data_IF_793106854197
#
_entry.id   IF_793106854197
#
_cell.length_a   1.000
_cell.length_b   1.000
_cell.length_c   1.000
_cell.angle_alpha   90.00
_cell.angle_beta   90.00
_cell.angle_gamma   90.00
#
_symmetry.space_group_name_H-M   'P 1'
#
loop_
_entity.id
_entity.type
_entity.pdbx_description
1 polymer ?
#
# COMPACT_ATOMS: atom_id res chain seq x y z
N UNK A 1 17.03 4.47 -18.75
CA UNK A 1 15.38 3.79 -17.76
C UNK A 1 14.79 3.27 -18.30
N UNK A 2 14.33 2.39 -18.11
CA UNK A 2 13.38 1.31 -18.91
C UNK A 2 11.99 2.07 -18.55
N UNK A 3 11.20 2.61 -19.32
CA UNK A 3 9.57 3.17 -18.85
C UNK A 3 8.48 2.24 -18.83
N UNK A 4 8.49 1.92 -17.47
CA UNK A 4 7.33 0.80 -16.85
C UNK A 4 6.34 1.28 -17.57
N UNK A 5 5.82 0.20 -18.00
CA UNK A 5 4.48 0.12 -18.64
C UNK A 5 2.99 0.49 -17.67
N UNK A 6 2.37 0.51 -18.20
CA UNK A 6 0.71 1.14 -17.02
C UNK A 6 0.02 -0.58 -16.53
N UNK A 7 0.82 -1.52 -17.40
CA UNK A 7 0.57 -2.94 -16.77
C UNK A 7 1.22 -2.86 -15.29
N UNK A 8 2.50 -3.09 -15.44
CA UNK A 8 3.69 -3.13 -14.51
C UNK A 8 3.23 -2.18 -13.48
N UNK A 9 2.95 -1.34 -13.60
CA UNK A 9 2.96 -0.22 -12.29
C UNK A 9 1.67 -0.77 -11.63
N UNK A 10 0.58 -1.28 -12.14
CA UNK A 10 -0.72 -1.68 -11.47
C UNK A 10 -0.81 -2.68 -10.84
N UNK A 11 0.42 -3.64 -11.80
CA UNK A 11 1.13 -5.38 -10.76
C UNK A 11 1.68 -5.00 -9.58
N UNK A 12 2.54 -3.83 -9.79
CA UNK A 12 3.61 -3.22 -8.54
C UNK A 12 2.44 -3.24 -7.27
N UNK A 13 1.61 -2.29 -7.93
CA UNK A 13 0.66 -1.34 -6.79
C UNK A 13 -0.31 -2.97 -6.24
N UNK A 14 -0.52 -3.94 -7.02
CA UNK A 14 -1.19 -5.08 -6.45
C UNK A 14 -1.02 -6.00 -5.45
N UNK A 15 0.49 -6.50 -5.64
CA UNK A 15 1.36 -7.44 -4.90
C UNK A 15 1.62 -6.39 -3.53
N UNK A 16 1.97 -4.95 -3.56
CA UNK A 16 1.88 -3.93 -2.46
C UNK A 16 0.90 -3.86 -1.21
N UNK A 17 -0.41 -4.12 -2.11
CA UNK A 17 -2.13 -3.81 -1.50
C UNK A 17 -2.13 -5.59 -0.70
N UNK A 18 -1.42 -6.59 -1.65
CA UNK A 18 -2.19 -7.82 -0.93
C UNK A 18 -0.83 -8.15 0.10
N UNK A 19 0.50 -7.59 0.14
CA UNK A 19 1.44 -7.66 1.14
C UNK A 19 1.05 -6.92 2.25
N UNK A 20 0.53 -5.89 2.39
CA UNK A 20 0.11 -5.09 3.22
C UNK A 20 -1.57 -5.42 4.03
N UNK A 21 -1.94 -6.52 2.90
CA UNK A 21 -3.45 -7.10 3.77
C UNK A 21 -2.57 -8.12 5.04
N UNK A 22 -2.40 -8.95 4.40
CA UNK A 22 -1.77 -10.21 4.95
C UNK A 22 -0.70 -9.69 6.52
N UNK A 23 -0.25 -8.55 5.87
CA UNK A 23 0.74 -8.39 7.06
C UNK A 23 0.36 -7.69 8.25
N UNK A 24 -0.67 -6.91 7.82
CA UNK A 24 -1.51 -6.11 9.00
C UNK A 24 -3.07 -7.46 9.38
N UNK A 25 -3.01 -8.42 8.41
CA UNK A 25 -3.83 -9.46 9.66
C UNK A 25 -2.99 -9.87 10.75
N UNK A 26 -1.64 -10.81 10.66
CA UNK A 26 -0.38 -11.32 11.45
C UNK A 26 -0.36 -10.04 12.34
N UNK A 27 -0.38 -8.98 11.79
CA UNK A 27 0.29 -8.27 12.97
C UNK A 27 -1.20 -7.75 14.35
N UNK A 28 -2.51 -7.56 13.45
CA UNK A 28 -3.34 -7.72 14.42
C UNK A 28 -3.74 -8.86 15.45
N UNK A 29 -3.20 -9.91 14.64
CA UNK A 29 -3.25 -11.25 15.89
C UNK A 29 -2.40 -11.37 16.81
N UNK A 30 -0.96 -10.99 16.49
CA UNK A 30 0.26 -10.64 17.29
C UNK A 30 -0.41 -9.71 18.34
N UNK A 31 -0.71 -8.52 18.10
CA UNK A 31 -1.02 -7.75 18.74
C UNK A 31 -2.00 -7.95 20.25
N UNK A 32 -3.10 -9.07 19.48
CA UNK A 32 -4.28 -9.44 19.99
C UNK A 32 -3.90 -9.85 21.14
N UNK A 33 -3.00 -11.10 20.99
CA UNK A 33 -2.23 -12.14 21.77
C UNK A 33 -1.40 -11.63 22.37
N UNK A 34 -0.73 -10.31 22.07
CA UNK A 34 0.23 -9.88 23.19
C UNK A 34 -0.32 -8.81 24.03
N UNK A 35 -2.02 -8.21 23.63
CA UNK A 35 -2.45 -7.31 24.80
C UNK A 35 -2.21 -6.03 24.98
N UNK A 36 -2.77 -5.20 25.43
CA UNK A 36 -2.25 -4.09 25.60
C UNK A 36 -1.18 -3.46 25.87
N UNK A 37 -0.62 -2.58 24.72
CA UNK A 37 -1.26 -1.18 24.32
C UNK A 37 -1.06 -1.92 22.89
N UNK A 38 -2.14 -1.37 22.08
CA UNK A 38 -2.58 -1.90 20.50
C UNK A 38 -1.88 -0.91 19.50
N UNK A 39 -0.46 -1.42 19.48
CA UNK A 39 0.46 -0.79 18.54
C UNK A 39 -0.13 -0.50 17.20
N UNK A 40 -0.80 -1.88 16.92
CA UNK A 40 -0.91 -2.37 15.04
C UNK A 40 -1.79 -0.87 14.95
N UNK A 41 -2.55 -0.44 15.15
CA UNK A 41 -3.25 0.83 14.99
C UNK A 41 -2.20 1.85 14.60
N UNK A 42 -0.78 2.46 15.17
CA UNK A 42 0.44 2.96 14.67
C UNK A 42 0.76 2.33 13.61
N UNK A 43 0.97 1.39 12.95
CA UNK A 43 1.46 0.39 11.94
C UNK A 43 0.98 0.40 11.05
N UNK A 44 -1.12 0.66 11.23
CA UNK A 44 -1.96 0.71 9.99
C UNK A 44 -2.21 2.39 9.45
N UNK A 45 -1.97 3.12 10.20
CA UNK A 45 -1.87 4.73 10.01
C UNK A 45 -0.67 4.85 9.27
N UNK A 46 0.43 4.25 10.07
CA UNK A 46 1.59 5.14 8.99
C UNK A 46 2.03 4.15 7.90
N UNK A 47 1.70 3.05 7.79
CA UNK A 47 1.86 2.45 6.36
C UNK A 47 0.87 2.52 5.43
N UNK A 48 -0.43 2.64 6.15
CA UNK A 48 -1.90 2.86 5.15
C UNK A 48 -1.78 3.91 4.30
N UNK A 49 -0.98 5.11 4.77
CA UNK A 49 -0.68 6.29 4.05
C UNK A 49 0.30 6.11 2.66
N UNK A 50 1.12 5.30 2.79
CA UNK A 50 1.95 5.09 2.05
C UNK A 50 1.46 4.18 0.87
N UNK A 51 0.27 3.07 0.94
CA UNK A 51 -0.56 2.75 0.39
C UNK A 51 -1.66 3.56 -0.30
N UNK A 52 -2.07 4.49 0.48
CA UNK A 52 -2.92 5.33 0.01
C UNK A 52 -2.53 6.37 -1.41
N UNK A 53 -1.06 6.91 -0.66
CA UNK A 53 -0.14 7.61 -2.07
C UNK A 53 0.23 6.84 -2.97
N UNK A 54 0.37 5.57 -3.15
CA UNK A 54 0.74 4.72 -4.15
C UNK A 54 -0.41 4.40 -4.97
N UNK A 55 -1.36 4.26 -4.35
CA UNK A 55 -2.76 4.36 -5.71
C UNK A 55 -3.16 5.63 -6.00
N UNK A 56 -2.68 6.57 -5.30
CA UNK A 56 -2.77 8.17 -6.01
C UNK A 56 -2.07 8.45 -7.20
N UNK A 57 -0.57 7.67 -7.47
CA UNK A 57 -0.24 7.88 -8.38
C UNK A 57 -0.28 6.88 -9.04
N UNK A 58 -0.89 5.29 -8.87
CA UNK A 58 -0.57 4.31 -10.14
C UNK A 58 -2.13 3.91 -10.98
N UNK A 59 -3.69 4.65 -9.78
CA UNK A 59 -4.62 4.19 -9.83
C UNK A 59 -5.50 5.38 -9.87
N UNK A 60 -5.42 6.39 -9.04
CA UNK A 60 -6.42 7.66 -8.99
C UNK A 60 -5.84 8.97 -9.89
N UNK A 61 -6.31 10.42 -9.31
CA UNK A 61 -6.10 11.35 -10.40
C UNK A 61 -4.77 11.99 -10.41
N UNK A 62 -3.54 10.63 -9.63
CA UNK A 62 -2.50 11.64 -9.91
C UNK A 62 -1.75 11.03 -11.29
N UNK A 63 -2.48 9.90 -11.79
CA UNK A 63 -2.23 9.13 -12.79
C UNK A 63 -2.35 9.61 -14.45
N UNK A 64 -3.00 10.49 -14.06
CA UNK A 64 -3.75 11.10 -15.48
C UNK A 64 -2.53 12.25 -15.64
N UNK A 65 -1.38 12.48 -15.72
CA UNK A 65 -0.77 13.73 -16.31
C UNK A 65 1.02 13.31 -17.30
N UNK A 66 1.01 12.35 -17.38
CA UNK A 66 2.23 11.45 -18.22
C UNK A 66 2.62 11.06 -19.15
N UNK A 67 1.60 11.55 -20.28
CA UNK A 67 1.89 11.07 -21.71
C UNK A 67 1.05 11.25 -22.74
N UNK A 68 0.84 12.70 -22.69
CA UNK A 68 0.04 13.62 -24.10
C UNK A 68 1.04 14.79 -24.45
N UNK A 69 2.17 14.63 -25.13
CA UNK A 69 2.51 15.35 -25.92
C UNK A 69 3.37 14.90 -27.01
#
# INVERSE_FOLDING_TARGET
MKHASLSERKFGFRIHAIVFVLVMALLVVINLLTGSPYWVLWVLLGWGIGLLAHWWFVLGPGAGKSGTT
#
